data_IF_186332797474
#
_entry.id   IF_186332797474
#
_cell.length_a   1.000
_cell.length_b   1.000
_cell.length_c   1.000
_cell.angle_alpha   90.00
_cell.angle_beta   90.00
_cell.angle_gamma   90.00
#
_symmetry.space_group_name_H-M   'P 1'
#
loop_
_entity.id
_entity.type
_entity.pdbx_description
1 polymer ?
#
# COMPACT_ATOMS: atom_id res chain seq x y z
N UNK A 1 -8.60 -32.29 26.15
CA UNK A 1 -8.45 -31.13 25.57
C UNK A 1 -8.88 -31.48 23.97
N UNK A 2 -10.10 -30.33 23.74
CA UNK A 2 -10.10 -30.94 22.04
C UNK A 2 -9.40 -29.84 21.09
N UNK A 3 -9.41 -30.29 20.16
CA UNK A 3 -8.07 -29.70 19.16
C UNK A 3 -9.04 -28.28 18.71
N UNK A 4 -8.10 -27.10 19.00
CA UNK A 4 -8.98 -25.84 18.37
C UNK A 4 -8.90 -26.00 16.40
N UNK A 5 -9.91 -26.72 15.67
CA UNK A 5 -9.87 -26.05 14.57
C UNK A 5 -10.31 -24.80 14.24
N UNK A 6 -9.61 -24.46 13.72
CA UNK A 6 -9.62 -22.51 13.54
C UNK A 6 -10.12 -22.71 12.11
N UNK A 7 -11.35 -21.91 11.78
CA UNK A 7 -11.89 -22.03 10.77
C UNK A 7 -11.17 -21.57 9.22
N UNK A 8 -11.02 -22.13 8.39
CA UNK A 8 -10.51 -21.66 6.69
C UNK A 8 -10.89 -20.20 6.85
N UNK A 9 -9.88 -18.64 6.89
CA UNK A 9 -10.23 -17.83 6.44
C UNK A 9 -10.11 -17.76 4.89
N UNK A 10 -11.40 -17.92 4.51
CA UNK A 10 -11.89 -17.50 3.28
C UNK A 10 -12.11 -16.34 2.21
N UNK A 11 -10.89 -16.57 1.34
CA UNK A 11 -10.76 -14.89 0.60
C UNK A 11 -12.05 -14.61 -0.36
N UNK A 12 -13.37 -13.60 0.05
CA UNK A 12 -13.72 -13.51 -0.78
C UNK A 12 -13.51 -12.50 -1.86
N UNK A 13 -13.57 -12.80 -3.29
CA UNK A 13 -13.13 -12.24 -4.32
C UNK A 13 -14.22 -11.09 -4.31
N UNK A 14 -13.83 -10.03 -4.76
CA UNK A 14 -14.70 -8.68 -5.41
C UNK A 14 -14.22 -7.95 -6.66
N UNK A 15 -14.79 -8.10 -7.78
CA UNK A 15 -14.72 -7.36 -9.10
C UNK A 15 -14.89 -5.59 -8.49
N UNK A 16 -13.97 -5.25 -10.02
CA UNK A 16 -13.93 -4.10 -10.50
C UNK A 16 -14.14 -2.92 -9.22
N UNK A 17 -13.47 -1.84 -9.66
CA UNK A 17 -13.67 -0.66 -9.02
C UNK A 17 -12.43 0.15 -8.93
N UNK A 18 -12.24 1.75 -10.04
CA UNK A 18 -12.18 2.91 -9.62
C UNK A 18 -11.02 3.49 -8.54
N UNK A 19 -9.76 4.10 -8.84
CA UNK A 19 -8.53 4.94 -9.00
C UNK A 19 -7.43 5.48 -8.37
N UNK A 20 -6.08 6.02 -8.99
CA UNK A 20 -5.36 7.21 -8.15
C UNK A 20 -3.65 6.69 -8.18
N UNK A 21 -3.00 7.29 -8.39
CA UNK A 21 -1.55 7.86 -7.74
C UNK A 21 -1.40 9.77 -7.87
N UNK A 22 -0.98 10.48 -7.08
CA UNK A 22 -1.40 10.65 -5.05
C UNK A 22 -2.45 9.08 -5.65
N UNK A 23 -1.82 8.19 -4.77
CA UNK A 23 -1.95 7.07 -4.89
C UNK A 23 -2.81 6.79 -3.63
N UNK A 24 -4.28 6.43 -4.00
CA UNK A 24 -4.98 5.62 -3.53
C UNK A 24 -4.02 4.66 -3.24
N UNK A 25 -3.36 4.45 -1.81
CA UNK A 25 -2.84 3.44 -1.46
C UNK A 25 -3.68 2.88 -0.55
N UNK A 26 -4.57 2.02 -0.97
CA UNK A 26 -4.47 0.99 -0.36
C UNK A 26 -5.71 0.14 -1.46
N UNK A 27 -5.61 -0.86 -1.88
CA UNK A 27 -6.28 -1.45 -2.32
C UNK A 27 -6.30 -2.91 -3.02
N UNK A 28 -6.04 -3.93 -1.95
CA UNK A 28 -6.44 -5.39 -2.36
C UNK A 28 -7.87 -5.68 -0.65
N UNK A 29 -8.62 -6.70 -1.39
CA UNK A 29 -9.52 -7.05 -0.15
C UNK A 29 -8.83 -7.76 0.99
N UNK A 30 -9.53 -6.97 1.72
CA UNK A 30 -8.64 -7.36 3.55
C UNK A 30 -9.68 -8.12 3.60
N UNK A 31 -9.53 -9.28 4.87
CA UNK A 31 -10.57 -9.64 5.54
C UNK A 31 -11.06 -8.67 6.50
N UNK A 32 -12.71 -8.88 6.96
CA UNK A 32 -13.60 -7.87 7.56
C UNK A 32 -12.64 -6.78 8.50
N UNK A 33 -11.68 -6.99 8.67
CA UNK A 33 -11.16 -6.38 9.80
C UNK A 33 -10.21 -5.06 9.54
N UNK A 34 -10.26 -4.19 10.19
CA UNK A 34 -9.61 -2.77 9.53
C UNK A 34 -8.04 -2.97 10.17
N UNK A 35 -7.12 -2.56 9.34
CA UNK A 35 -5.63 -2.05 9.98
C UNK A 35 -5.67 -1.31 11.36
N UNK A 36 -4.67 -1.86 12.30
CA UNK A 36 -4.85 -0.75 13.37
C UNK A 36 -3.84 0.37 13.02
N UNK A 37 -2.91 0.81 11.94
CA UNK A 37 -2.75 2.07 11.44
C UNK A 37 -3.88 2.78 10.88
N UNK A 38 -4.73 2.54 10.19
CA UNK A 38 -5.82 3.33 9.46
C UNK A 38 -5.66 4.56 10.21
N UNK A 39 -5.73 4.38 11.33
CA UNK A 39 -6.22 5.69 12.21
C UNK A 39 -4.71 6.86 12.11
N UNK A 40 -3.74 6.10 12.13
CA UNK A 40 -2.20 6.83 12.60
C UNK A 40 -2.02 7.54 11.11
N UNK A 41 -2.50 7.37 10.00
CA UNK A 41 -2.40 8.34 8.56
C UNK A 41 -2.85 9.56 8.69
N UNK A 42 -3.78 9.59 9.32
CA UNK A 42 -4.61 11.45 9.45
C UNK A 42 -3.98 11.85 10.35
N UNK A 43 -3.86 13.50 10.44
CA UNK A 43 -3.50 14.13 11.02
C UNK A 43 -5.12 14.17 11.98
N UNK A 44 -4.93 14.95 13.60
CA UNK A 44 -5.80 14.76 13.82
C UNK A 44 -6.29 16.04 13.57
N UNK A 45 -7.61 16.49 13.76
CA UNK A 45 -8.76 17.09 13.35
C UNK A 45 -7.63 18.63 14.26
N UNK A 46 -7.22 20.08 13.73
CA UNK A 46 -7.10 20.98 14.17
C UNK A 46 -5.98 21.35 14.37
N UNK A 47 -4.63 20.58 13.84
CA UNK A 47 -3.34 20.97 14.12
C UNK A 47 -2.76 21.79 12.68
N UNK A 48 -2.77 23.19 13.20
CA UNK A 48 -2.06 24.03 12.36
C UNK A 48 -0.42 24.68 12.62
N UNK A 49 0.52 23.78 13.09
CA UNK A 49 1.55 23.88 13.73
C UNK A 49 2.76 23.88 13.39
N UNK A 50 3.82 24.06 12.57
CA UNK A 50 5.20 23.48 12.75
C UNK A 50 5.24 22.79 11.76
N UNK A 51 6.39 23.17 10.08
CA UNK A 51 8.02 23.01 9.57
C UNK A 51 7.01 22.32 8.18
N UNK A 52 6.21 20.72 8.50
CA UNK A 52 6.18 20.38 7.13
C UNK A 52 4.64 19.82 7.11
N UNK A 53 4.21 20.06 5.81
CA UNK A 53 2.45 20.12 5.58
C UNK A 53 2.63 18.81 5.33
N UNK A 54 2.14 17.89 5.74
CA UNK A 54 1.99 16.60 5.60
C UNK A 54 0.97 16.69 4.25
N UNK A 55 0.83 15.93 3.13
CA UNK A 55 0.08 15.89 1.91
C UNK A 55 -0.57 14.71 1.93
N UNK A 56 -0.45 13.95 2.44
CA UNK A 56 -1.76 13.05 2.97
C UNK A 56 -3.33 13.13 3.27
N UNK A 57 -4.42 12.84 2.50
CA UNK A 57 -5.52 12.88 2.94
C UNK A 57 -6.23 12.10 2.19
N UNK A 58 -8.02 12.08 2.44
CA UNK A 58 -8.20 10.99 2.04
C UNK A 58 -9.41 11.63 0.99
N UNK A 59 -9.57 11.02 -0.34
CA UNK A 59 -10.28 11.82 -1.53
C UNK A 59 -11.63 11.40 -1.27
N UNK A 60 -12.68 13.01 -1.44
CA UNK A 60 -13.56 12.75 -0.78
C UNK A 60 -14.04 12.80 -2.13
N UNK A 61 -15.86 12.14 -2.06
CA UNK A 61 -16.35 12.29 -3.10
C UNK A 61 -16.07 13.48 -4.48
N UNK A 62 -15.35 12.76 -5.07
CA UNK A 62 -14.05 13.25 -6.13
C UNK A 62 -14.26 15.03 -6.50
N UNK A 63 -13.52 15.29 -5.04
CA UNK A 63 -12.80 16.81 -4.86
C UNK A 63 -11.30 16.94 -5.53
N UNK A 64 -11.06 15.34 -6.51
CA UNK A 64 -9.58 15.63 -7.31
C UNK A 64 -8.45 15.52 -6.65
N UNK A 65 -7.16 15.16 -7.71
CA UNK A 65 -6.15 15.19 -6.35
C UNK A 65 -5.93 16.64 -6.86
N UNK A 66 -5.52 16.78 -5.88
CA UNK A 66 -4.81 18.56 -5.32
C UNK A 66 -2.94 18.59 -6.26
N UNK A 67 -2.79 19.38 -6.88
CA UNK A 67 -1.76 19.45 -8.00
C UNK A 67 -0.61 20.04 -6.93
N UNK A 68 0.78 20.06 -7.18
CA UNK A 68 1.13 18.48 -8.55
C UNK A 68 0.54 16.99 -8.31
N UNK A 69 0.03 16.71 -9.53
CA UNK A 69 -0.01 14.73 -9.75
C UNK A 69 -0.15 14.59 -10.97
N UNK A 70 0.73 13.19 -11.29
CA UNK A 70 0.44 12.81 -12.18
C UNK A 70 -0.54 12.22 -12.85
N UNK A 71 -1.37 12.06 -13.64
CA UNK A 71 -2.00 11.33 -14.82
C UNK A 71 -2.01 10.16 -14.83
N UNK A 72 -3.11 8.98 -14.46
CA UNK A 72 -3.53 7.70 -14.54
C UNK A 72 -4.16 6.95 -15.05
N UNK A 73 -3.85 6.02 -16.04
CA UNK A 73 -4.26 5.25 -16.96
C UNK A 73 -4.74 4.09 -16.29
N UNK A 74 -5.72 3.42 -17.75
CA UNK A 74 -6.33 2.19 -18.09
C UNK A 74 -6.50 1.91 -19.12
N UNK A 75 -6.55 0.85 -19.28
CA UNK A 75 -6.87 0.42 -20.45
C UNK A 75 -8.66 -0.48 -20.86
N UNK A 76 -9.31 0.63 -21.37
CA UNK A 76 -10.35 -0.07 -21.67
C UNK A 76 -10.77 0.02 -23.14
N UNK A 77 -11.18 -1.64 -23.14
CA UNK A 77 -11.63 -1.77 -25.12
C UNK A 77 -10.24 -1.85 -26.20
N UNK A 78 -8.80 -1.84 -25.82
CA UNK A 78 -8.12 -1.41 -26.29
C UNK A 78 -7.50 -0.43 -26.29
N UNK A 79 -8.13 0.62 -25.68
CA UNK A 79 -7.74 1.96 -25.76
C UNK A 79 -7.28 2.26 -24.13
N UNK A 80 -6.40 3.63 -23.92
CA UNK A 80 -5.40 3.61 -23.17
C UNK A 80 -6.61 5.29 -22.37
N UNK A 81 -6.68 4.85 -21.09
CA UNK A 81 -7.97 6.15 -21.13
C UNK A 81 -7.98 6.86 -20.04
N UNK A 82 -7.57 7.60 -19.24
CA UNK A 82 -7.30 8.55 -18.31
C UNK A 82 -8.25 8.67 -17.30
N UNK A 83 -8.00 7.73 -16.47
CA UNK A 83 -9.16 7.69 -15.18
C UNK A 83 -8.57 8.43 -14.39
N UNK A 84 -7.97 9.50 -14.05
CA UNK A 84 -7.36 10.61 -12.96
C UNK A 84 -8.63 10.96 -12.02
N UNK A 85 -9.20 11.54 -12.40
CA UNK A 85 -10.51 11.97 -11.81
C UNK A 85 -11.35 10.87 -11.50
N UNK A 86 -11.56 10.51 -9.83
CA UNK A 86 -11.92 9.18 -10.07
C UNK A 86 -12.21 9.06 -8.49
N UNK A 87 -13.92 8.57 -8.06
CA UNK A 87 -14.39 8.27 -6.85
C UNK A 87 -13.64 6.95 -6.26
N UNK A 88 -13.49 7.32 -4.75
CA UNK A 88 -12.58 6.24 -4.14
C UNK A 88 -13.12 5.98 -3.23
N UNK A 89 -14.68 6.43 -2.80
CA UNK A 89 -15.28 5.95 -1.63
C UNK A 89 -15.78 4.55 -1.55
N UNK A 90 -16.17 4.02 -2.18
CA UNK A 90 -15.85 2.41 -2.40
C UNK A 90 -14.80 2.14 -2.11
N UNK A 91 -13.46 2.21 -1.82
CA UNK A 91 -12.21 1.91 -1.11
C UNK A 91 -12.05 2.10 0.08
N UNK A 92 -12.77 3.36 0.37
CA UNK A 92 -13.01 3.53 2.11
C UNK A 92 -11.35 3.30 2.94
N UNK A 93 -11.38 3.17 3.92
CA UNK A 93 -10.19 2.55 4.80
C UNK A 93 -9.87 1.52 4.11
N UNK A 94 -9.75 1.00 3.52
CA UNK A 94 -8.65 -0.05 2.69
C UNK A 94 -8.22 0.29 1.51
N UNK A 95 -8.39 1.83 0.81
CA UNK A 95 -7.57 2.31 0.04
C UNK A 95 -8.30 3.60 0.00
N UNK A 96 -8.98 4.65 -0.06
CA UNK A 96 -9.28 5.92 -0.40
C UNK A 96 -8.06 7.00 -0.02
N UNK A 97 -7.03 6.61 0.82
CA UNK A 97 -5.58 7.93 1.07
C UNK A 97 -4.80 7.71 0.08
N UNK A 98 -4.62 8.96 -0.02
CA UNK A 98 -3.77 9.84 -1.28
C UNK A 98 -2.82 10.38 -0.89
N UNK A 99 -1.45 9.87 -1.13
CA UNK A 99 -0.05 10.33 -0.60
C UNK A 99 0.71 10.69 -1.30
N UNK A 100 2.20 10.86 -1.09
CA UNK A 100 3.39 11.22 -1.88
C UNK A 100 4.41 10.15 -1.31
N UNK A 101 5.39 9.59 -2.49
CA UNK A 101 6.31 8.67 -2.15
C UNK A 101 7.24 8.88 -0.74
N UNK A 102 7.53 10.16 -0.87
CA UNK A 102 8.13 11.00 0.62
C UNK A 102 7.09 10.50 1.95
N UNK A 103 5.97 10.81 1.55
CA UNK A 103 5.50 10.50 2.95
C UNK A 103 4.90 9.09 3.58
N UNK A 104 5.18 7.98 2.24
CA UNK A 104 4.90 6.96 2.47
C UNK A 104 6.37 6.28 2.84
N UNK A 105 7.41 6.84 2.73
CA UNK A 105 8.77 6.25 2.98
C UNK A 105 8.80 6.88 4.67
N UNK A 106 8.22 7.83 5.08
CA UNK A 106 7.98 8.82 6.78
C UNK A 106 7.02 8.04 7.37
N UNK A 107 5.94 7.89 6.91
CA UNK A 107 4.87 6.80 7.82
C UNK A 107 5.63 5.27 7.63
N UNK A 108 5.92 4.29 6.71
CA UNK A 108 6.58 3.43 6.98
C UNK A 108 7.82 2.96 7.84
N UNK A 109 8.64 4.32 8.07
CA UNK A 109 9.88 4.40 8.76
C UNK A 109 9.49 4.64 9.92
N UNK A 110 8.91 5.49 10.12
CA UNK A 110 8.04 5.58 11.63
C UNK A 110 7.31 4.56 12.19
N UNK A 111 6.66 3.64 11.66
CA UNK A 111 5.69 3.01 12.15
C UNK A 111 7.11 1.51 12.15
N UNK A 112 7.55 1.23 11.53
CA UNK A 112 8.42 0.03 11.54
C UNK A 112 9.35 0.41 12.93
N UNK A 113 9.64 1.56 12.94
CA UNK A 113 10.54 2.35 14.44
C UNK A 113 9.72 2.34 15.44
N UNK A 114 8.51 1.79 15.86
CA UNK A 114 7.64 1.47 16.62
C UNK A 114 7.21 3.19 17.50
N UNK A 115 7.25 4.54 16.23
CA UNK A 115 6.99 5.76 16.63
C UNK A 115 5.71 5.79 16.69
N UNK A 116 4.41 4.89 15.97
CA UNK A 116 3.20 5.20 15.72
C UNK A 116 2.52 4.58 16.29
N UNK A 117 2.48 3.36 17.00
CA UNK A 117 1.49 2.40 17.74
C UNK A 117 2.50 1.60 18.91
N UNK A 118 2.08 1.33 19.40
CA UNK A 118 2.51 0.68 20.86
C UNK A 118 3.44 -0.90 20.34
N UNK A 119 4.72 -0.86 21.06
CA UNK A 119 5.41 -2.18 20.81
C UNK A 119 4.84 -3.39 20.27
N UNK A 120 4.14 -4.01 21.51
CA UNK A 120 2.95 -5.17 21.54
C UNK A 120 2.28 -4.97 20.28
N UNK A 121 1.63 -3.79 19.73
CA UNK A 121 0.57 -3.73 18.68
C UNK A 121 1.99 -3.79 17.77
N UNK A 122 2.97 -3.15 17.07
CA UNK A 122 3.87 -3.76 16.00
C UNK A 122 4.31 -5.08 15.95
N UNK A 123 4.54 -5.77 17.32
CA UNK A 123 4.97 -7.27 16.66
C UNK A 123 3.67 -7.60 16.56
N UNK A 124 2.38 -7.72 16.82
CA UNK A 124 1.10 -8.38 16.21
C UNK A 124 1.22 -7.84 15.01
N UNK A 125 1.26 -7.20 14.62
CA UNK A 125 1.51 -6.66 13.22
C UNK A 125 2.61 -7.71 12.58
N UNK A 126 3.35 -7.79 13.05
CA UNK A 126 4.76 -8.46 11.72
C UNK A 126 4.70 -10.05 12.00
N UNK A 127 3.92 -9.92 13.02
CA UNK A 127 3.39 -12.00 14.00
C UNK A 127 2.36 -12.81 12.72
N UNK A 128 2.49 -14.14 13.02
CA UNK A 128 1.27 -14.77 12.30
C UNK A 128 1.42 -14.22 11.28
N UNK A 129 2.61 -14.06 10.18
CA UNK A 129 2.19 -13.83 8.35
C UNK A 129 2.05 -15.07 8.00
N UNK A 130 1.33 -14.69 6.91
CA UNK A 130 0.72 -15.91 5.95
C UNK A 130 1.21 -15.97 4.48
N UNK A 131 1.45 -16.50 4.29
CA UNK A 131 2.27 -16.74 2.61
C UNK A 131 0.77 -16.69 1.73
N UNK A 132 1.00 -15.12 1.19
CA UNK A 132 0.04 -14.95 0.14
C UNK A 132 0.43 -15.58 -1.22
N UNK A 133 -0.39 -16.76 -1.84
CA UNK A 133 -0.54 -18.10 -2.03
C UNK A 133 -0.90 -17.24 -3.98
N UNK A 134 -1.43 -15.88 -3.90
CA UNK A 134 -2.00 -15.22 -4.92
C UNK A 134 -0.78 -14.12 -5.18
N UNK A 135 -0.11 -13.98 -5.20
CA UNK A 135 1.37 -13.12 -5.46
C UNK A 135 3.00 -13.71 -5.47
N UNK A 136 3.65 -13.16 -5.98
CA UNK A 136 4.93 -13.21 -6.43
C UNK A 136 5.69 -14.58 -4.93
N UNK A 137 6.49 -14.77 -4.84
CA UNK A 137 6.54 -16.08 -3.68
C UNK A 137 7.54 -15.20 -3.05
N UNK A 138 7.40 -15.57 -1.44
CA UNK A 138 8.19 -15.15 -0.85
C UNK A 138 7.50 -13.88 -0.18
N UNK A 139 6.29 -13.75 -0.27
CA UNK A 139 5.22 -12.83 -0.15
C UNK A 139 4.80 -13.13 1.44
N UNK A 140 5.09 -13.02 2.62
CA UNK A 140 4.12 -13.29 3.86
C UNK A 140 3.22 -12.05 3.96
N UNK A 141 2.04 -12.37 5.12
CA UNK A 141 1.29 -10.87 5.30
C UNK A 141 0.65 -10.72 6.70
N UNK A 142 1.41 -9.90 7.53
CA UNK A 142 0.74 -9.84 8.70
C UNK A 142 -0.52 -9.08 9.09
N UNK A 143 -1.08 -8.21 9.99
CA UNK A 143 -1.71 -7.35 10.48
C UNK A 143 -1.93 -6.19 9.51
N UNK A 144 -2.14 -5.85 8.31
CA UNK A 144 -1.76 -4.22 7.59
C UNK A 144 -0.58 -4.20 7.10
N UNK A 145 0.13 -5.48 7.07
CA UNK A 145 1.32 -5.19 6.69
C UNK A 145 2.00 -6.23 6.10
N UNK A 146 2.92 -6.49 4.50
CA UNK A 146 3.41 -7.38 4.00
C UNK A 146 4.69 -7.43 4.52
N UNK A 147 5.54 -8.71 4.39
CA UNK A 147 6.80 -8.96 4.62
C UNK A 147 7.05 -9.34 3.11
N UNK A 148 8.36 -8.93 2.63
CA UNK A 148 8.40 -9.30 1.34
C UNK A 148 10.02 -9.55 1.44
N UNK A 149 11.14 -11.10 0.61
CA UNK A 149 12.02 -10.97 0.45
C UNK A 149 12.79 -10.68 -0.88
N UNK A 150 13.26 -9.61 -0.97
CA UNK A 150 13.92 -8.91 -1.88
C UNK A 150 15.65 -10.09 -2.76
N UNK A 151 15.85 -10.02 -4.16
CA UNK A 151 16.66 -10.80 -4.41
C UNK A 151 18.21 -10.43 -3.79
N UNK A 152 18.63 -9.50 -3.58
CA UNK A 152 19.75 -9.29 -2.48
C UNK A 152 19.59 -9.94 -1.00
N UNK A 153 18.86 -10.58 -0.69
CA UNK A 153 18.87 -11.27 0.82
C UNK A 153 18.40 -10.51 1.80
N UNK A 154 17.89 -9.44 1.17
CA UNK A 154 16.97 -8.09 1.93
C UNK A 154 15.75 -8.52 2.18
N UNK A 155 15.43 -8.12 3.72
CA UNK A 155 13.74 -8.29 4.25
C UNK A 155 13.47 -7.10 4.00
N UNK A 156 11.55 -7.06 3.41
CA UNK A 156 11.41 -5.45 3.48
C UNK A 156 10.17 -5.47 4.15
N UNK A 157 9.97 -4.78 5.14
CA UNK A 157 8.12 -4.48 5.74
C UNK A 157 7.83 -3.39 4.84
N UNK A 158 6.53 -3.34 4.70
CA UNK A 158 5.17 -2.35 3.63
C UNK A 158 4.38 -2.81 2.92
N UNK A 159 4.11 -2.33 2.38
CA UNK A 159 2.52 -2.50 1.40
C UNK A 159 2.74 -2.19 0.33
N UNK A 160 1.82 -2.69 -0.88
CA UNK A 160 1.45 -2.87 -2.01
C UNK A 160 -0.05 -2.47 -2.37
N UNK A 161 -0.20 -1.13 -3.10
CA UNK A 161 -1.43 -0.21 -3.58
C UNK A 161 -1.66 -0.96 -5.19
N UNK A 162 -3.64 -1.01 -5.25
CA UNK A 162 -3.48 -1.20 -6.55
C UNK A 162 -5.17 -0.77 -6.85
N UNK A 163 -5.38 0.44 -7.83
CA UNK A 163 -6.57 0.95 -7.68
C UNK A 163 -6.59 1.54 -9.45
N UNK A 164 -7.58 1.94 -9.95
CA UNK A 164 -7.27 1.97 -11.09
C UNK A 164 -6.44 3.33 -11.83
N UNK A 165 -5.94 3.17 -12.78
CA UNK A 165 -5.13 4.25 -13.19
C UNK A 165 -3.30 3.88 -12.49
N UNK A 166 -3.08 3.09 -11.48
CA UNK A 166 -2.02 3.40 -10.85
C UNK A 166 -1.91 1.91 -9.82
N UNK A 167 -0.40 2.01 -9.29
CA UNK A 167 0.17 0.68 -8.84
C UNK A 167 1.23 1.50 -7.77
N UNK A 168 1.04 0.96 -6.67
CA UNK A 168 2.30 1.51 -5.56
C UNK A 168 2.72 0.28 -4.85
N UNK A 169 4.19 0.23 -4.78
CA UNK A 169 4.70 -0.60 -3.89
C UNK A 169 5.71 0.70 -2.68
N UNK A 170 5.33 0.38 -1.15
CA UNK A 170 6.25 0.92 -0.66
C UNK A 170 6.81 -0.08 0.51
N UNK A 171 8.02 0.02 1.22
CA UNK A 171 8.19 -0.72 1.70
C UNK A 171 9.85 -0.05 3.05
N UNK A 172 10.21 -0.47 3.65
CA UNK A 172 11.77 -0.09 4.58
C UNK A 172 11.85 -1.32 4.95
N UNK A 173 13.28 -1.52 4.53
CA UNK A 173 14.48 -2.30 5.16
C UNK A 173 14.66 -2.32 6.38
N UNK A 174 15.06 -3.45 7.26
CA UNK A 174 16.09 -3.54 8.72
C UNK A 174 17.32 -2.01 8.80
N UNK A 175 17.61 -1.84 7.50
CA UNK A 175 18.81 -1.26 7.83
C UNK A 175 17.35 0.30 7.84
N UNK A 176 16.67 0.44 7.51
CA UNK A 176 15.87 1.45 7.60
C UNK A 176 16.22 2.47 6.00
N UNK A 177 16.57 1.95 4.89
CA UNK A 177 15.99 2.11 3.72
C UNK A 177 14.61 2.17 3.69
N UNK A 178 14.52 2.73 2.90
CA UNK A 178 12.97 3.51 2.76
C UNK A 178 12.70 3.59 1.03
N UNK A 179 11.90 2.49 0.44
CA UNK A 179 11.53 2.83 -1.12
C UNK A 179 10.18 2.88 -1.07
N UNK A 180 9.89 3.79 -2.44
CA UNK A 180 8.12 3.67 -2.90
C UNK A 180 8.16 4.07 -3.95
N UNK A 181 7.78 2.93 -5.10
CA UNK A 181 7.67 3.18 -6.53
C UNK A 181 5.85 3.05 -6.79
N UNK A 182 6.06 4.12 -7.92
CA UNK A 182 4.47 4.30 -8.26
C UNK A 182 4.73 3.96 -10.03
N UNK A 183 3.46 3.53 -10.07
CA UNK A 183 3.11 3.66 -11.91
C UNK A 183 1.65 4.12 -11.84
N UNK A 184 1.96 4.57 -13.14
CA UNK A 184 0.92 5.76 -13.35
C UNK A 184 -0.20 4.40 -14.35
N UNK A 185 -0.27 3.34 -13.97
CA UNK A 185 -1.24 2.62 -14.73
C UNK A 185 -1.07 1.33 -14.24
N UNK A 186 -1.87 0.46 -13.54
CA UNK A 186 -1.50 -0.63 -13.64
C UNK A 186 -1.13 -2.24 -14.31
N UNK A 187 -0.57 -2.85 -13.67
CA UNK A 187 0.36 -3.90 -14.66
C UNK A 187 -1.05 -4.93 -15.43
N UNK A 188 -0.67 -5.14 -16.67
CA UNK A 188 -2.21 -5.76 -17.36
C UNK A 188 -2.07 -6.96 -17.23
N UNK A 189 -0.64 -7.44 -17.48
CA UNK A 189 -0.29 -8.56 -17.62
C UNK A 189 0.74 -9.23 -16.39
N UNK A 190 1.32 -10.60 -16.96
CA UNK A 190 2.26 -11.24 -15.70
C UNK A 190 3.63 -10.78 -16.38
N UNK A 191 3.91 -9.83 -17.20
CA UNK A 191 5.67 -9.29 -17.35
C UNK A 191 5.55 -7.79 -17.29
N UNK A 192 4.58 -6.94 -17.38
CA UNK A 192 4.35 -5.38 -16.60
C UNK A 192 4.31 -5.74 -15.20
N UNK A 193 3.43 -6.82 -14.96
CA UNK A 193 3.92 -6.88 -13.18
C UNK A 193 5.16 -7.37 -13.00
N UNK A 194 5.98 -8.04 -13.16
CA UNK A 194 7.02 -8.60 -12.91
C UNK A 194 8.26 -7.44 -13.20
N UNK A 195 7.68 -6.69 -14.13
CA UNK A 195 8.39 -5.40 -14.76
C UNK A 195 8.94 -4.55 -13.28
N UNK A 196 7.78 -3.77 -13.33
CA UNK A 196 7.23 -3.39 -11.82
C UNK A 196 7.78 -3.74 -10.16
N UNK A 197 7.76 -5.10 -10.43
CA UNK A 197 8.24 -5.57 -9.49
C UNK A 197 10.08 -5.65 -9.21
N UNK A 198 10.83 -5.73 -10.40
CA UNK A 198 11.98 -5.49 -10.92
C UNK A 198 12.21 -4.41 -10.61
N UNK A 199 11.76 -2.86 -10.64
CA UNK A 199 12.20 -2.11 -10.49
C UNK A 199 12.29 -1.65 -8.65
N UNK A 200 11.12 -2.13 -8.52
CA UNK A 200 11.02 -2.26 -6.77
C UNK A 200 12.45 -2.46 -5.88
N UNK A 201 12.48 -3.97 -6.43
CA UNK A 201 13.58 -4.68 -5.89
C UNK A 201 15.11 -3.82 -6.50
N UNK A 202 15.37 -3.89 -7.42
CA UNK A 202 16.09 -2.82 -7.77
C UNK A 202 16.84 -1.54 -6.95
N UNK A 203 15.45 -0.71 -6.45
CA UNK A 203 15.31 0.13 -5.41
C UNK A 203 16.28 0.06 -4.56
N UNK A 204 15.57 -1.09 -3.95
CA UNK A 204 15.91 -1.64 -2.56
C UNK A 204 17.19 -2.18 -2.48
N UNK A 205 17.91 -2.65 -3.56
CA UNK A 205 18.83 -3.70 -3.39
C UNK A 205 20.27 -2.06 -4.00
N UNK A 206 19.24 -1.02 -4.52
CA UNK A 206 20.90 -0.20 -4.78
C UNK A 206 21.59 0.35 -3.47
N UNK A 207 23.03 -0.02 -3.71
CA UNK A 207 23.59 0.24 -2.49
C UNK A 207 23.39 -0.62 -1.08
N UNK A 208 23.30 -1.82 -1.76
CA UNK A 208 23.40 -3.38 -1.13
C UNK A 208 24.54 -4.10 -0.98
#
# INVERSE_FOLDING_TARGET
>A
MPPNRGRPRTWAGCTTGRSTTRTVTAGNCWPTTRPPWATALLPPRGDVGGGHRTRTHRDGRGLGLRDPHPHGYEYDNGARVDVTRLDTTWAGAAGALVSTGEDLNRFFTALLAGKLVAPTQLAEMRRDTEPLTNRPAGMDYGLGLARLAVPCETQVWGHGGSIPGFRTYAGVTATGRAVTVVADQRPTDAASAAALQHVFDAAVCAGA
#
